data_IF_121437742450
#
_entry.id   IF_121437742450
#
_cell.length_a   1.000
_cell.length_b   1.000
_cell.length_c   1.000
_cell.angle_alpha   90.00
_cell.angle_beta   90.00
_cell.angle_gamma   90.00
#
_symmetry.space_group_name_H-M   'P 1'
#
loop_
_entity.id
_entity.type
_entity.pdbx_description
1 polymer ?
#
# COMPACT_ATOMS: atom_id res chain seq x y z
N UNK A 1 8.32 -13.51 -0.25
CA UNK A 1 9.08 -12.96 -0.39
C UNK A 1 10.27 -14.10 -0.87
N UNK A 2 10.89 -14.63 0.17
CA UNK A 2 11.34 -15.87 0.02
C UNK A 2 11.18 -16.73 -0.58
N UNK A 3 10.00 -17.00 -1.04
CA UNK A 3 9.04 -18.28 -1.51
C UNK A 3 9.37 -18.03 -3.68
N UNK A 4 8.89 -16.64 -3.49
CA UNK A 4 9.11 -15.91 -5.03
C UNK A 4 10.41 -15.83 -5.52
N UNK A 5 11.30 -15.48 -4.47
CA UNK A 5 12.48 -15.65 -5.07
C UNK A 5 13.24 -17.38 -5.03
N UNK A 6 12.72 -18.28 -4.52
CA UNK A 6 13.12 -19.43 -4.71
C UNK A 6 13.53 -19.87 -3.94
N UNK A 7 14.15 -19.45 -2.98
CA UNK A 7 14.68 -19.80 -1.48
C UNK A 7 14.37 -20.41 -0.31
N UNK A 8 12.91 -20.30 -0.20
CA UNK A 8 11.95 -20.79 0.69
C UNK A 8 11.03 -21.47 -0.42
N UNK A 9 10.46 -22.65 0.53
CA UNK A 9 8.89 -23.42 -0.13
C UNK A 9 7.53 -23.11 0.54
N UNK A 10 7.19 -22.85 -0.76
CA UNK A 10 5.41 -22.43 -0.42
C UNK A 10 4.95 -22.96 0.59
N UNK A 11 4.86 -24.32 0.36
CA UNK A 11 4.40 -25.03 1.59
C UNK A 11 4.57 -24.79 3.20
N UNK A 12 5.90 -23.80 3.61
CA UNK A 12 6.50 -23.64 4.63
C UNK A 12 5.51 -22.21 4.62
N UNK A 13 4.99 -21.66 4.65
CA UNK A 13 4.13 -20.60 5.12
C UNK A 13 2.23 -20.74 5.25
N UNK A 14 2.04 -20.18 6.34
CA UNK A 14 0.35 -20.35 6.32
C UNK A 14 -0.08 -19.86 5.35
N UNK A 15 -1.25 -20.85 4.66
CA UNK A 15 -2.14 -20.59 3.42
C UNK A 15 -2.83 -18.46 3.51
N UNK A 16 -2.49 -18.29 1.97
CA UNK A 16 -2.84 -16.71 1.42
C UNK A 16 -4.29 -17.23 0.47
N UNK A 17 -5.19 -17.44 0.87
CA UNK A 17 -6.09 -18.19 -0.04
C UNK A 17 -6.11 -16.81 -0.83
N UNK A 18 -6.44 -16.66 -1.78
CA UNK A 18 -6.94 -15.46 -3.07
C UNK A 18 -8.41 -15.57 -2.72
N UNK A 19 -8.91 -16.66 -2.64
CA UNK A 19 -10.70 -16.78 -2.15
C UNK A 19 -11.35 -15.97 -1.63
N UNK A 20 -10.57 -15.22 -0.66
CA UNK A 20 -10.95 -14.16 0.66
C UNK A 20 -11.48 -13.14 0.23
N UNK A 21 -10.94 -12.80 -1.78
CA UNK A 21 -11.30 -11.95 -2.04
C UNK A 21 -12.90 -12.04 -2.89
N UNK A 22 -13.36 -12.73 -2.54
CA UNK A 22 -14.88 -13.20 -3.09
C UNK A 22 -15.90 -13.62 -2.15
N UNK A 23 -15.66 -13.09 -0.70
CA UNK A 23 -16.28 -12.98 0.04
C UNK A 23 -17.20 -12.23 -0.04
N UNK A 24 -19.05 -12.37 0.47
CA UNK A 24 -19.88 -11.54 0.86
C UNK A 24 -19.54 -10.30 1.70
N UNK A 25 -20.32 -9.16 1.03
CA UNK A 25 -19.43 -7.86 1.84
C UNK A 25 -20.17 -7.89 3.38
N UNK A 26 -21.34 -8.70 3.61
CA UNK A 26 -21.88 -8.65 4.70
C UNK A 26 -20.44 -9.73 5.72
N UNK A 27 -19.97 -10.55 5.21
CA UNK A 27 -19.18 -11.09 6.20
C UNK A 27 -18.30 -10.03 6.59
N UNK A 28 -17.80 -10.65 7.81
CA UNK A 28 -16.82 -9.51 9.26
C UNK A 28 -15.36 -9.38 8.32
N UNK A 29 -15.10 -10.55 7.94
CA UNK A 29 -13.93 -10.57 7.57
C UNK A 29 -13.33 -10.15 6.21
N UNK A 30 -14.77 -9.39 5.77
CA UNK A 30 -14.76 -8.85 4.45
C UNK A 30 -13.50 -7.66 3.90
N UNK A 31 -12.86 -8.02 2.76
CA UNK A 31 -11.64 -7.33 3.00
C UNK A 31 -11.42 -5.86 2.62
N UNK A 32 -13.10 -5.59 1.85
CA UNK A 32 -13.55 -4.19 2.20
C UNK A 32 -13.41 -3.15 3.32
N UNK A 33 -13.48 -4.03 4.68
CA UNK A 33 -13.19 -3.63 5.83
C UNK A 33 -12.13 -3.93 6.25
N UNK A 34 -11.16 -4.27 5.64
CA UNK A 34 -9.40 -3.97 6.60
C UNK A 34 -8.89 -2.77 6.15
N UNK A 35 -8.14 -2.25 7.51
CA UNK A 35 -7.19 -1.88 7.06
C UNK A 35 -6.75 -1.06 5.07
N UNK A 36 -6.29 -0.39 4.96
CA UNK A 36 -6.04 -0.28 3.70
C UNK A 36 -5.20 -1.09 3.40
N UNK A 37 -3.60 -0.16 4.04
CA UNK A 37 -2.28 -1.33 4.26
C UNK A 37 -2.35 -2.84 3.61
N UNK A 38 -3.17 -2.81 5.00
CA UNK A 38 -3.19 -4.59 4.89
C UNK A 38 -3.87 -4.99 3.93
N UNK A 39 -5.06 -4.60 3.38
CA UNK A 39 -5.20 -4.78 2.36
C UNK A 39 -4.52 -5.02 1.02
N UNK A 40 -4.10 -3.85 0.36
CA UNK A 40 -2.76 -3.67 -0.30
C UNK A 40 -1.70 -4.58 -0.25
N UNK A 41 -1.62 -4.97 0.73
CA UNK A 41 -0.42 -5.39 0.51
C UNK A 41 -1.04 -7.05 0.51
N UNK A 42 -1.98 -7.60 0.92
CA UNK A 42 -2.54 -8.83 0.85
C UNK A 42 -2.58 -9.09 -0.24
N UNK A 43 -3.11 -8.30 -1.18
CA UNK A 43 -3.75 -8.47 -2.29
C UNK A 43 -2.78 -9.13 -2.97
N UNK A 44 -1.60 -8.53 -3.71
CA UNK A 44 -0.59 -9.05 -4.04
C UNK A 44 0.25 -10.25 -3.80
N UNK A 45 0.47 -10.43 -2.45
CA UNK A 45 0.89 -11.71 -1.98
C UNK A 45 -0.05 -12.59 -1.89
N UNK A 46 -1.25 -12.70 -2.02
CA UNK A 46 -2.37 -14.06 -2.26
C UNK A 46 -2.40 -14.37 -3.50
N UNK A 47 -2.33 -13.12 -4.68
CA UNK A 47 -2.37 -13.70 -6.51
C UNK A 47 -1.02 -14.39 -6.12
N UNK A 48 -0.12 -13.98 -5.70
CA UNK A 48 1.66 -14.91 -6.01
C UNK A 48 1.57 -16.60 -5.48
N UNK A 49 0.78 -16.81 -3.96
CA UNK A 49 0.34 -17.57 -3.64
C UNK A 49 -0.35 -18.62 -4.18
N UNK A 50 -1.22 -17.99 -4.15
CA UNK A 50 -2.54 -18.87 -5.39
C UNK A 50 -2.08 -19.11 -6.77
N UNK A 51 -1.04 -18.15 -7.64
CA UNK A 51 -0.53 -18.84 -8.40
C UNK A 51 0.85 -19.90 -8.09
N UNK A 52 1.12 -19.96 -6.47
CA UNK A 52 2.42 -20.46 -6.54
C UNK A 52 3.70 -20.15 -7.32
N UNK A 53 3.92 -18.80 -7.60
CA UNK A 53 4.91 -18.30 -8.44
C UNK A 53 5.84 -18.02 -7.61
N UNK A 54 7.19 -18.43 -8.95
CA UNK A 54 8.48 -18.67 -8.12
C UNK A 54 9.49 -18.03 -9.32
N UNK A 55 10.36 -17.56 -9.18
CA UNK A 55 11.32 -16.79 -10.12
C UNK A 55 12.45 -17.92 -10.40
N UNK A 56 13.33 -17.65 -11.57
CA UNK A 56 14.17 -18.87 -12.45
C UNK A 56 15.13 -19.09 -11.07
N UNK A 57 15.48 -20.32 -11.19
CA UNK A 57 16.51 -21.06 -10.21
C UNK A 57 17.70 -21.16 -10.55
N UNK A 58 18.28 -19.19 -10.23
CA UNK A 58 19.78 -19.30 -11.06
C UNK A 58 21.01 -19.91 -9.58
N UNK A 59 21.98 -19.83 -10.15
CA UNK A 59 23.26 -20.22 -9.45
C UNK A 59 23.22 -19.71 -8.06
N UNK A 60 22.94 -18.19 -7.92
CA UNK A 60 22.50 -17.58 -6.91
C UNK A 60 21.52 -17.51 -6.08
N UNK A 61 20.53 -18.43 -6.55
CA UNK A 61 19.15 -18.48 -5.96
C UNK A 61 19.75 -20.17 -4.96
N UNK A 62 20.27 -21.13 -5.77
CA UNK A 62 21.01 -22.16 -5.51
C UNK A 62 22.36 -22.32 -3.98
N UNK A 63 23.34 -21.10 -3.97
CA UNK A 63 23.78 -20.83 -3.20
C UNK A 63 22.87 -20.09 -2.29
N UNK A 64 22.44 -19.27 -1.80
CA UNK A 64 21.74 -18.37 -1.21
C UNK A 64 20.63 -19.97 -0.42
N UNK A 65 20.27 -20.99 -0.95
CA UNK A 65 19.41 -22.20 -0.11
C UNK A 65 20.52 -22.53 0.64
N UNK A 66 22.04 -23.13 0.09
CA UNK A 66 23.07 -23.32 0.74
C UNK A 66 23.40 -22.23 2.02
N UNK A 67 23.08 -21.49 2.31
CA UNK A 67 23.70 -20.49 3.05
C UNK A 67 22.55 -19.76 4.23
N UNK A 68 21.63 -19.73 3.74
CA UNK A 68 20.52 -19.29 4.69
C UNK A 68 19.89 -20.04 5.35
N UNK A 69 19.82 -21.75 5.43
CA UNK A 69 19.32 -22.71 6.38
C UNK A 69 20.21 -23.66 6.76
N UNK A 70 19.91 -23.72 7.93
CA UNK A 70 20.85 -24.70 9.03
C UNK A 70 21.30 -26.30 8.80
N UNK A 71 19.96 -26.52 7.66
CA UNK A 71 20.11 -27.61 7.34
C UNK A 71 19.51 -27.49 5.77
N UNK A 72 20.31 -28.99 5.38
CA UNK A 72 19.87 -28.91 3.77
C UNK A 72 18.54 -28.70 3.21
N UNK A 73 18.53 -27.89 1.36
CA UNK A 73 17.12 -27.51 1.71
C UNK A 73 16.15 -28.34 1.13
N UNK A 74 16.47 -29.57 0.68
CA UNK A 74 15.60 -31.02 0.24
C UNK A 74 15.54 -31.96 1.98
N UNK A 75 16.00 -31.34 2.99
CA UNK A 75 15.33 -32.01 4.08
C UNK A 75 14.51 -31.42 4.77
N UNK A 76 14.36 -30.12 4.80
CA UNK A 76 13.65 -29.04 5.63
C UNK A 76 12.13 -29.83 5.71
N UNK A 77 11.56 -29.47 6.52
CA UNK A 77 9.58 -30.35 7.19
C UNK A 77 9.18 -28.81 6.56
N UNK A 78 9.14 -28.60 5.38
CA UNK A 78 8.23 -27.06 5.26
C UNK A 78 7.23 -27.04 5.90
N UNK A 79 6.61 -28.39 5.94
CA UNK A 79 4.67 -28.42 6.34
C UNK A 79 5.33 -28.10 7.89
N UNK A 80 5.95 -28.41 8.62
CA UNK A 80 6.36 -28.10 10.44
C UNK A 80 6.62 -26.48 10.02
N UNK A 81 8.01 -25.86 9.31
CA UNK A 81 8.08 -24.36 9.02
C UNK A 81 6.78 -23.40 9.03
N UNK A 82 5.76 -23.56 8.92
CA UNK A 82 4.57 -22.68 8.64
C UNK A 82 4.29 -21.76 10.22
N UNK A 83 5.01 -22.61 11.08
CA UNK A 83 4.18 -22.14 13.00
C UNK A 83 5.69 -21.30 13.24
N UNK A 84 6.65 -21.46 12.69
CA UNK A 84 8.17 -21.61 13.14
C UNK A 84 8.39 -19.90 12.85
N UNK A 85 8.73 -18.95 13.93
CA UNK A 85 9.17 -17.56 14.14
C UNK A 85 10.04 -17.46 15.15
N UNK A 86 11.00 -17.02 14.81
CA UNK A 86 11.95 -16.19 15.97
C UNK A 86 11.33 -16.16 17.02
N UNK A 87 11.51 -16.19 18.26
CA UNK A 87 10.99 -15.68 19.59
C UNK A 87 11.08 -14.01 19.62
N UNK A 88 12.51 -13.79 19.04
CA UNK A 88 12.78 -12.55 19.18
C UNK A 88 12.28 -11.69 18.50
N UNK A 89 11.68 -11.93 17.45
CA UNK A 89 11.35 -11.13 16.23
C UNK A 89 9.36 -11.20 16.25
N UNK A 90 9.09 -12.13 17.37
CA UNK A 90 7.21 -12.09 17.50
C UNK A 90 6.85 -11.04 18.32
N UNK A 91 6.37 -9.76 17.35
CA UNK A 91 5.81 -8.98 18.31
C UNK A 91 4.72 -8.89 18.81
N UNK A 92 3.57 -9.85 17.87
CA UNK A 92 2.37 -10.48 18.21
C UNK A 92 2.51 -12.09 17.69
N UNK A 93 2.23 -12.36 18.95
CA UNK A 93 2.31 -14.45 19.10
C UNK A 93 0.41 -14.50 18.24
N UNK A 94 0.86 -16.15 17.49
CA UNK A 94 -0.72 -16.00 17.12
C UNK A 94 -1.51 -16.48 18.44
N UNK A 95 -2.81 -16.27 18.40
CA UNK A 95 -3.16 -17.35 18.98
C UNK A 95 -3.67 -18.76 18.61
N UNK A 96 -4.05 -19.49 19.71
CA UNK A 96 -4.52 -21.14 19.71
C UNK A 96 -5.64 -21.22 18.42
N UNK A 97 -6.41 -20.11 18.65
CA UNK A 97 -7.78 -19.88 17.44
C UNK A 97 -7.13 -19.93 16.33
N UNK A 98 -6.22 -18.59 15.81
CA UNK A 98 -5.44 -18.54 14.72
C UNK A 98 -5.12 -19.97 14.19
N UNK A 99 -4.04 -20.35 14.72
CA UNK A 99 -3.30 -21.48 14.30
C UNK A 99 -3.94 -22.83 13.39
N UNK A 100 -5.47 -22.67 14.78
CA UNK A 100 -6.94 -24.00 14.36
C UNK A 100 -7.15 -23.27 12.77
N UNK A 101 -6.94 -22.23 12.79
CA UNK A 101 -7.94 -21.84 11.16
C UNK A 101 -6.78 -21.63 10.28
N UNK A 102 -5.91 -21.67 10.75
CA UNK A 102 -4.39 -22.21 9.42
C UNK A 102 -4.34 -22.88 9.32
N UNK A 103 -4.40 -24.18 10.20
CA UNK A 103 -3.99 -25.50 9.72
C UNK A 103 -5.31 -25.92 8.90
N UNK A 104 -6.66 -25.79 9.83
CA UNK A 104 -7.45 -25.84 8.80
C UNK A 104 -7.96 -25.56 7.63
N UNK A 105 -7.11 -24.37 7.02
CA UNK A 105 -7.50 -23.88 5.83
C UNK A 105 -6.10 -24.77 5.07
N UNK A 106 -5.05 -25.31 5.82
CA UNK A 106 -3.96 -25.88 5.06
C UNK A 106 -4.66 -27.36 5.06
N UNK A 107 -4.95 -28.11 5.82
CA UNK A 107 -5.02 -29.63 5.91
C UNK A 107 -6.53 -29.81 5.01
N UNK A 108 -8.02 -28.67 5.49
CA UNK A 108 -8.84 -28.85 4.56
C UNK A 108 -9.02 -28.08 3.67
N UNK A 109 -8.75 -27.19 3.57
CA UNK A 109 -9.02 -25.98 2.11
C UNK A 109 -8.27 -26.57 1.13
N UNK A 110 -7.04 -26.68 1.26
CA UNK A 110 -5.72 -26.10 0.07
C UNK A 110 -6.29 -27.43 -0.72
N UNK A 111 -6.31 -28.58 0.07
CA UNK A 111 -6.16 -30.08 -0.81
C UNK A 111 -7.12 -29.70 -2.21
N UNK A 112 -8.37 -29.17 -1.76
CA UNK A 112 -9.87 -28.75 -2.27
C UNK A 112 -9.98 -27.97 -2.93
N UNK A 113 -9.73 -27.01 -2.74
CA UNK A 113 -9.59 -25.53 -4.09
C UNK A 113 -9.16 -25.77 -5.02
N UNK A 114 -7.15 -26.92 -4.17
CA UNK A 114 -6.75 -27.00 -5.95
C UNK A 114 -6.88 -28.02 -6.89
N UNK A 115 -7.97 -28.99 -6.25
CA UNK A 115 -8.62 -30.03 -7.53
C UNK A 115 -9.83 -28.83 -8.06
N UNK A 116 -9.90 -29.84 -9.60
CA UNK A 116 -10.72 -29.65 -10.47
C UNK A 116 -12.20 -29.85 -9.73
N UNK A 117 -13.44 -29.28 -9.85
CA UNK A 117 -13.70 -27.81 -10.61
C UNK A 117 -13.55 -27.01 -9.49
N UNK A 118 -12.80 -26.95 -7.89
CA UNK A 118 -12.75 -25.91 -7.04
C UNK A 118 -11.88 -24.94 -7.77
N UNK A 119 -11.09 -25.58 -8.06
CA UNK A 119 -9.33 -24.65 -8.83
C UNK A 119 -10.33 -23.35 -9.50
N UNK A 120 -11.50 -23.86 -10.02
CA UNK A 120 -11.84 -22.42 -11.32
C UNK A 120 -12.24 -21.28 -9.84
N UNK A 121 -12.74 -21.44 -8.80
CA UNK A 121 -12.87 -20.12 -7.59
C UNK A 121 -11.43 -19.92 -7.92
N UNK A 122 -10.51 -20.26 -7.05
CA UNK A 122 -9.12 -19.87 -7.39
C UNK A 122 -8.79 -18.61 -8.35
N UNK A 123 -9.11 -19.14 -9.45
CA UNK A 123 -8.74 -18.76 -10.94
C UNK A 123 -9.30 -17.50 -10.79
N UNK A 124 -10.96 -17.48 -10.95
CA UNK A 124 -11.62 -15.60 -10.26
C UNK A 124 -11.41 -15.35 -9.41
N UNK A 125 -11.17 -15.50 -8.48
CA UNK A 125 -10.58 -14.93 -7.55
C UNK A 125 -8.86 -14.16 -7.12
N UNK A 126 -8.09 -14.67 -7.63
CA UNK A 126 -6.91 -14.31 -8.63
C UNK A 126 -7.18 -13.14 -9.64
N UNK A 127 -8.41 -13.35 -10.85
CA UNK A 127 -8.48 -11.93 -11.77
C UNK A 127 -9.00 -10.89 -11.00
N UNK A 128 -9.66 -11.39 -9.87
CA UNK A 128 -10.38 -10.32 -9.25
C UNK A 128 -9.51 -9.58 -8.52
N UNK A 129 -8.16 -9.96 -8.14
CA UNK A 129 -7.21 -9.29 -7.45
C UNK A 129 -6.42 -8.80 -8.04
N UNK A 130 -6.09 -8.98 -9.51
CA UNK A 130 -5.31 -8.60 -10.63
C UNK A 130 -6.17 -7.05 -11.16
N UNK A 131 -7.33 -7.52 -10.90
CA UNK A 131 -8.07 -6.51 -11.65
C UNK A 131 -8.38 -5.00 -10.33
N UNK A 132 -8.66 -5.42 -8.88
CA UNK A 132 -8.09 -4.53 -8.13
C UNK A 132 -7.24 -3.78 -7.91
N UNK A 133 -5.88 -4.15 -7.91
CA UNK A 133 -4.55 -4.30 -8.45
C UNK A 133 -4.25 -3.11 -9.25
N UNK A 134 -4.85 -3.28 -10.72
CA UNK A 134 -4.25 -2.48 -11.73
C UNK A 134 -5.19 -1.50 -11.30
N UNK A 135 -6.73 -1.24 -10.97
CA UNK A 135 -7.23 -0.15 -10.74
C UNK A 135 -6.21 0.67 -9.64
N UNK A 136 -5.83 -0.14 -8.29
CA UNK A 136 -4.88 0.94 -7.69
C UNK A 136 -4.00 1.44 -8.31
N UNK A 137 -3.28 0.78 -9.29
CA UNK A 137 -2.14 1.09 -9.85
C UNK A 137 -2.60 2.58 -10.80
N UNK A 138 -3.60 2.17 -11.94
CA UNK A 138 -3.70 3.10 -12.64
C UNK A 138 -4.22 4.89 -11.59
N UNK A 139 -4.77 4.65 -10.89
CA UNK A 139 -4.91 5.53 -10.18
C UNK A 139 -4.39 6.55 -9.46
N UNK A 140 -3.19 5.88 -8.80
CA UNK A 140 -1.91 6.22 -8.43
C UNK A 140 -1.01 6.83 -9.03
N UNK A 141 -1.05 6.69 -10.61
CA UNK A 141 -0.12 6.90 -11.86
C UNK A 141 1.12 5.58 -11.22
N UNK A 142 0.91 4.66 -11.41
CA UNK A 142 1.10 3.66 -10.49
C UNK A 142 2.89 3.45 -9.52
N UNK A 143 2.50 4.33 -8.38
CA UNK A 143 2.94 4.85 -7.23
C UNK A 143 2.66 3.94 -6.43
N UNK A 144 2.02 3.64 -6.31
CA UNK A 144 0.55 2.34 -5.07
C UNK A 144 0.69 3.60 -4.36
N UNK A 145 0.11 2.87 -3.04
CA UNK A 145 -0.02 3.40 -1.52
C UNK A 145 1.46 3.88 -0.53
N UNK A 146 2.26 2.28 -1.01
CA UNK A 146 3.32 2.49 -0.13
C UNK A 146 4.82 1.30 -1.15
N UNK A 147 5.80 1.20 -0.34
CA UNK A 147 6.93 0.53 -0.68
C UNK A 147 6.64 -0.68 -0.94
N UNK A 148 6.18 -1.19 -0.31
CA UNK A 148 6.01 -2.80 -0.23
C UNK A 148 4.95 -3.36 -0.96
N UNK A 149 3.66 -2.65 -1.44
CA UNK A 149 2.28 -2.67 -1.90
C UNK A 149 3.20 -2.66 -3.61
N UNK A 150 3.90 -1.51 -3.86
CA UNK A 150 4.91 -1.67 -4.51
C UNK A 150 5.62 -2.60 -5.31
N UNK A 151 6.21 -3.05 -4.47
CA UNK A 151 7.53 -4.44 -4.68
C UNK A 151 6.51 -5.13 -4.72
N UNK A 152 5.35 -5.79 -4.21
CA UNK A 152 4.60 -7.13 -4.59
C UNK A 152 3.97 -6.52 -5.77
N UNK A 153 3.34 -5.60 -6.12
CA UNK A 153 2.49 -5.41 -7.22
C UNK A 153 3.36 -5.61 -8.29
N UNK A 154 4.62 -5.12 -8.45
CA UNK A 154 5.88 -5.46 -9.55
C UNK A 154 5.91 -7.16 -9.94
N UNK A 155 6.29 -7.62 -8.62
CA UNK A 155 6.19 -9.28 -9.12
C UNK A 155 5.23 -10.11 -9.74
N UNK A 156 3.75 -9.44 -8.67
CA UNK A 156 3.05 -9.54 -9.56
C UNK A 156 2.67 -9.45 -11.07
N UNK A 157 2.40 -8.40 -11.66
CA UNK A 157 2.61 -7.96 -12.57
C UNK A 157 3.38 -8.72 -13.34
N UNK A 158 5.03 -8.73 -13.15
CA UNK A 158 5.87 -9.77 -14.33
C UNK A 158 5.27 -11.16 -14.08
N UNK A 159 4.85 -11.56 -12.84
CA UNK A 159 4.61 -13.56 -13.31
C UNK A 159 3.15 -12.99 -14.01
N UNK A 160 2.59 -12.11 -13.58
CA UNK A 160 0.73 -12.27 -14.29
C UNK A 160 0.99 -12.25 -16.14
N UNK A 161 1.77 -11.20 -16.32
CA UNK A 161 2.31 -10.92 -17.63
C UNK A 161 3.29 -10.34 -18.07
N UNK A 162 4.74 -10.83 -18.02
CA UNK A 162 5.93 -9.97 -18.23
C UNK A 162 5.82 -9.20 -19.26
N UNK A 163 5.24 -9.25 -20.51
CA UNK A 163 5.65 -8.30 -21.57
C UNK A 163 4.72 -7.37 -21.52
N UNK A 164 3.60 -6.91 -20.32
CA UNK A 164 2.47 -6.17 -20.14
C UNK A 164 2.93 -5.00 -20.09
N UNK A 165 2.66 -3.61 -20.08
CA UNK A 165 2.93 -2.11 -19.72
C UNK A 165 2.67 -2.04 -17.88
N UNK A 166 1.95 -2.70 -17.40
CA UNK A 166 1.63 -2.57 -16.23
C UNK A 166 2.93 -2.71 -15.41
N UNK A 167 3.66 -3.71 -15.72
CA UNK A 167 5.38 -3.75 -15.81
C UNK A 167 6.02 -2.93 -15.50
N UNK A 168 6.31 -2.31 -17.16
CA UNK A 168 7.09 -1.00 -17.26
C UNK A 168 6.66 0.25 -16.62
N UNK A 169 4.96 0.33 -16.39
CA UNK A 169 4.41 1.29 -15.71
C UNK A 169 5.32 1.71 -14.27
N UNK A 170 4.63 0.75 -13.51
CA UNK A 170 5.43 0.10 -11.93
C UNK A 170 6.91 0.61 -12.08
N UNK A 171 7.68 0.24 -12.78
CA UNK A 171 9.31 0.23 -13.31
C UNK A 171 9.81 1.38 -12.93
N UNK A 172 8.92 2.14 -14.01
CA UNK A 172 9.50 3.63 -14.14
C UNK A 172 9.00 4.34 -13.22
N UNK A 173 8.07 4.04 -12.05
CA UNK A 173 8.01 4.57 -10.93
C UNK A 173 8.99 3.89 -9.46
N UNK A 174 9.91 3.08 -9.52
CA UNK A 174 10.45 3.05 -8.77
C UNK A 174 11.34 3.91 -8.06
N UNK A 175 12.08 4.83 -8.73
CA UNK A 175 12.97 6.19 -8.07
C UNK A 175 12.33 6.82 -6.92
N UNK A 176 10.96 7.05 -7.60
CA UNK A 176 9.76 7.94 -6.63
C UNK A 176 10.20 6.77 -5.21
N UNK A 177 10.56 6.08 -5.10
CA UNK A 177 10.42 5.20 -3.39
C UNK A 177 12.26 5.23 -3.19
N UNK A 178 13.60 5.90 -3.66
CA UNK A 178 14.43 5.93 -3.41
C UNK A 178 15.07 7.34 -2.93
N UNK A 179 15.53 7.26 -2.09
CA UNK A 179 16.08 8.04 -1.29
C UNK A 179 17.59 8.15 -0.63
N UNK A 180 19.04 9.29 -1.23
CA UNK A 180 19.78 8.79 -0.50
C UNK A 180 19.92 9.83 0.25
N UNK A 181 20.29 9.03 1.14
CA UNK A 181 20.56 9.79 2.94
C UNK A 181 22.09 9.39 3.08
N UNK A 182 22.41 9.80 4.09
CA UNK A 182 23.97 10.22 4.24
C UNK A 182 24.41 8.96 4.63
N UNK A 183 23.85 7.74 4.73
CA UNK A 183 24.25 6.00 4.96
C UNK A 183 24.54 5.51 3.54
N UNK A 184 23.90 5.97 2.46
CA UNK A 184 23.56 5.49 1.09
C UNK A 184 22.27 5.94 0.44
N UNK A 185 21.70 4.97 -0.34
CA UNK A 185 20.97 4.56 -1.26
C UNK A 185 19.70 4.02 -0.26
N UNK A 186 18.30 4.42 0.42
CA UNK A 186 17.46 3.85 1.06
C UNK A 186 16.23 3.86 0.38
N UNK A 187 14.97 2.70 0.60
CA UNK A 187 13.71 2.75 -0.10
C UNK A 187 13.02 3.75 1.33
N UNK A 188 11.65 4.64 0.41
CA UNK A 188 10.95 5.35 1.67
C UNK A 188 9.95 4.65 1.64
N UNK A 189 9.26 3.98 2.75
CA UNK A 189 7.78 3.81 2.51
C UNK A 189 6.39 4.87 2.01
N UNK A 190 7.02 6.11 1.37
CA UNK A 190 6.79 6.77 0.87
C UNK A 190 7.12 8.41 0.95
N UNK A 191 6.92 9.64 0.26
CA UNK A 191 7.26 10.47 0.86
C UNK A 191 6.71 10.82 1.75
N UNK A 192 7.08 11.94 2.39
CA UNK A 192 6.35 12.86 3.61
C UNK A 192 6.07 14.25 3.47
N UNK A 193 5.90 14.48 1.78
CA UNK A 193 5.60 15.87 1.28
C UNK A 193 4.99 17.16 1.83
N UNK A 194 4.19 16.27 1.80
CA UNK A 194 2.61 17.60 2.01
C UNK A 194 2.29 17.32 3.55
N UNK A 195 2.88 16.16 4.23
CA UNK A 195 2.84 16.48 5.61
C UNK A 195 3.59 17.50 6.65
N UNK A 196 5.11 17.21 5.90
CA UNK A 196 5.95 17.90 5.95
C UNK A 196 6.06 19.47 6.43
N UNK A 197 5.46 19.85 5.05
CA UNK A 197 5.11 21.20 4.90
C UNK A 197 3.81 22.15 5.19
N UNK A 198 3.01 20.98 5.60
CA UNK A 198 2.06 21.41 6.92
C UNK A 198 2.98 21.59 8.36
N UNK A 199 3.21 20.65 8.56
CA UNK A 199 3.91 21.28 10.35
C UNK A 199 5.21 22.21 9.92
N UNK A 200 5.74 22.70 8.66
CA UNK A 200 6.78 23.35 8.69
C UNK A 200 6.17 24.80 8.53
N UNK A 201 5.06 24.97 7.99
CA UNK A 201 4.76 26.34 7.66
C UNK A 201 3.57 26.50 8.88
N UNK A 202 3.54 25.28 9.50
CA UNK A 202 2.19 25.87 11.14
C UNK A 202 3.75 26.23 12.10
N UNK A 203 4.57 25.74 12.09
CA UNK A 203 5.53 26.16 13.17
C UNK A 203 6.16 27.27 13.27
N UNK A 204 6.48 27.89 11.82
CA UNK A 204 6.85 28.79 11.31
C UNK A 204 5.32 29.93 11.53
N UNK A 205 4.37 29.97 11.41
CA UNK A 205 3.61 30.79 11.61
C UNK A 205 3.36 30.86 13.05
N UNK A 206 3.49 29.94 14.26
CA UNK A 206 3.57 29.53 15.30
C UNK A 206 4.53 30.57 16.25
N UNK A 207 5.72 30.49 15.53
CA UNK A 207 6.82 30.80 15.80
C UNK A 207 6.47 32.94 15.96
N UNK A 208 6.19 33.29 14.96
CA UNK A 208 5.56 34.51 14.36
C UNK A 208 6.75 35.43 13.84
N UNK A 209 7.80 34.07 13.23
CA UNK A 209 9.10 34.65 12.10
C UNK A 209 8.26 34.23 10.46
N UNK A 210 7.51 35.45 10.42
CA UNK A 210 6.46 35.34 9.16
C UNK A 210 7.16 36.69 8.58
N UNK A 211 7.53 37.57 8.76
CA UNK A 211 8.74 38.42 7.94
C UNK A 211 10.02 37.73 7.56
N UNK A 212 10.32 36.75 8.23
CA UNK A 212 11.46 36.24 8.21
C UNK A 212 11.31 35.23 6.76
N UNK A 213 10.28 34.81 6.99
CA UNK A 213 10.28 33.46 6.24
C UNK A 213 9.14 33.48 4.91
N UNK A 214 8.49 34.76 4.93
CA UNK A 214 7.38 35.24 3.74
C UNK A 214 7.81 34.44 2.47
N UNK A 215 8.70 34.40 1.99
CA UNK A 215 8.62 34.12 0.60
C UNK A 215 8.28 32.46 0.47
N UNK A 216 9.32 31.86 1.68
CA UNK A 216 8.54 29.65 2.05
C UNK A 216 7.49 30.10 2.63
N UNK A 217 7.05 30.86 3.22
CA UNK A 217 5.19 30.66 3.40
C UNK A 217 4.68 30.57 1.94
N UNK A 218 4.47 31.38 1.23
CA UNK A 218 4.52 31.63 0.09
C UNK A 218 4.33 30.42 -0.66
N UNK A 219 5.26 30.32 -0.80
CA UNK A 219 6.03 29.22 -1.65
C UNK A 219 5.23 27.76 -1.25
N UNK A 220 4.88 27.62 0.46
CA UNK A 220 4.41 26.51 1.00
C UNK A 220 2.81 26.50 0.30
N UNK A 221 2.19 27.47 0.93
CA UNK A 221 1.07 28.07 0.33
C UNK A 221 0.75 27.36 -1.29
N UNK A 222 1.21 27.71 -2.18
CA UNK A 222 1.15 27.50 -2.84
C UNK A 222 1.17 25.88 -3.15
N UNK A 223 2.15 25.18 -2.63
CA UNK A 223 2.65 24.10 -2.60
C UNK A 223 0.77 22.98 -2.38
N UNK A 224 1.00 23.36 -1.13
CA UNK A 224 -0.42 23.09 -0.31
C UNK A 224 -1.43 23.25 -1.11
N UNK A 225 -1.84 23.97 -1.94
CA UNK A 225 -2.78 24.55 -2.81
C UNK A 225 -3.34 23.25 -3.57
N UNK A 226 -1.64 23.42 -4.59
CA UNK A 226 -1.79 22.42 -5.67
C UNK A 226 -1.72 20.97 -5.74
N UNK A 227 -1.56 20.75 -4.42
CA UNK A 227 -1.73 19.13 -3.96
C UNK A 227 -3.02 18.78 -3.42
N UNK A 228 -4.10 19.85 -3.15
CA UNK A 228 -5.36 19.06 -3.01
C UNK A 228 -5.45 18.11 -4.28
N UNK A 229 -6.01 16.69 -3.66
CA UNK A 229 -7.26 15.55 -4.76
C UNK A 229 -8.03 17.07 -5.37
N UNK A 230 -8.09 17.55 -6.51
CA UNK A 230 -8.75 18.41 -6.82
C UNK A 230 -10.46 17.21 -7.66
N UNK A 231 -9.98 16.08 -8.37
CA UNK A 231 -11.10 14.71 -8.79
C UNK A 231 -11.16 13.61 -7.33
N UNK A 232 -12.26 13.00 -7.98
CA UNK A 232 -12.39 11.70 -7.31
C UNK A 232 -11.74 10.62 -8.03
N UNK A 233 -11.80 8.95 -7.58
CA UNK A 233 -10.85 8.76 -8.63
C UNK A 233 -11.91 8.35 -9.86
N UNK A 234 -11.70 7.83 -10.98
CA UNK A 234 -12.60 7.40 -11.78
C UNK A 234 -13.14 6.36 -11.30
N UNK A 235 -14.38 6.03 -12.29
CA UNK A 235 -15.19 4.65 -12.00
C UNK A 235 -15.72 4.51 -10.70
N UNK A 236 -16.51 3.08 -10.63
CA UNK A 236 -16.71 3.34 -9.34
C UNK A 236 -16.17 2.46 -8.19
N UNK A 237 -15.15 3.70 -7.68
CA UNK A 237 -14.21 3.61 -6.51
C UNK A 237 -14.67 2.68 -5.06
N UNK A 238 -15.87 2.77 -4.96
CA UNK A 238 -16.20 2.15 -3.81
C UNK A 238 -16.89 0.50 -3.71
N UNK A 239 -16.62 0.04 -5.07
CA UNK A 239 -16.35 -1.52 -5.72
C UNK A 239 -15.43 -1.99 -5.42
N UNK A 240 -14.11 -0.93 -5.84
CA UNK A 240 -12.60 -0.84 -5.33
C UNK A 240 -12.34 -1.04 -4.12
N UNK A 241 -13.25 -0.42 -3.42
CA UNK A 241 -12.83 -0.58 -1.61
C UNK A 241 -11.95 0.76 -1.43
N UNK A 242 -12.49 1.66 -2.21
CA UNK A 242 -11.77 3.34 -2.07
C UNK A 242 -12.80 4.01 -1.47
N UNK A 243 -12.40 5.39 -0.59
CA UNK A 243 -13.28 6.17 -0.11
C UNK A 243 -13.51 7.36 -1.54
N UNK A 244 -14.17 8.24 -1.12
CA UNK A 244 -14.20 9.37 -1.89
C UNK A 244 -12.66 10.26 -1.86
N UNK A 245 -12.45 10.90 -2.96
CA UNK A 245 -10.92 11.50 -2.51
C UNK A 245 -10.92 13.15 -2.86
N UNK A 246 -12.04 14.16 -3.39
CA UNK A 246 -12.26 14.97 -3.88
C UNK A 246 -12.02 15.96 -2.64
N UNK A 247 -11.40 16.68 -2.50
CA UNK A 247 -11.10 17.57 -1.23
C UNK A 247 -10.24 17.23 -0.41
N UNK A 248 -9.28 16.03 -0.31
CA UNK A 248 -8.27 15.70 0.41
C UNK A 248 -6.83 16.06 0.38
N UNK A 249 -5.81 15.81 0.68
CA UNK A 249 -4.56 15.63 0.76
C UNK A 249 -4.20 14.08 1.27
N UNK A 250 -3.47 13.99 0.08
CA UNK A 250 -2.42 12.50 1.04
C UNK A 250 -1.60 13.27 2.10
N UNK A 251 -1.00 11.61 2.17
CA UNK A 251 0.72 12.12 3.52
C UNK A 251 1.60 12.41 2.50
N UNK A 252 1.73 12.05 1.03
CA UNK A 252 2.83 12.47 0.10
C UNK A 252 2.52 14.09 -0.65
N UNK A 253 2.18 13.25 -2.27
CA UNK A 253 1.45 14.12 -2.95
C UNK A 253 0.33 13.80 -3.36
N UNK A 254 -0.05 14.75 -4.56
CA UNK A 254 -1.39 14.15 -5.08
C UNK A 254 -1.69 13.00 -6.09
N UNK A 255 -0.14 12.46 -6.39
CA UNK A 255 -0.39 10.92 -7.05
C UNK A 255 -0.77 9.54 -6.36
N UNK A 256 -0.44 9.83 -5.10
CA UNK A 256 -0.50 8.85 -3.99
C UNK A 256 -2.01 8.78 -4.44
N UNK A 257 -2.80 9.43 -4.37
CA UNK A 257 -4.53 9.76 -4.62
C UNK A 257 -5.19 9.00 -3.37
N UNK A 258 -4.53 8.86 -2.06
CA UNK A 258 -5.26 8.16 -0.95
C UNK A 258 -5.82 9.87 0.27
N UNK A 259 -6.81 9.45 0.33
CA UNK A 259 -7.30 10.75 1.39
C UNK A 259 -6.49 9.76 2.54
N UNK A 260 -6.13 10.73 3.31
CA UNK A 260 -5.55 10.75 4.68
C UNK A 260 -6.41 12.27 5.52
N UNK A 261 -7.08 11.94 6.31
CA UNK A 261 -7.91 12.20 7.52
C UNK A 261 -6.96 13.48 8.31
N UNK A 262 -6.09 13.15 8.99
CA UNK A 262 -5.03 13.73 9.78
C UNK A 262 -4.72 15.17 8.46
N UNK A 263 -3.66 14.71 7.33
CA UNK A 263 -3.39 15.15 6.33
C UNK A 263 -4.13 16.16 5.78
N UNK A 264 -5.50 15.99 5.58
CA UNK A 264 -6.68 16.79 5.10
C UNK A 264 -6.90 18.34 6.29
N UNK A 265 -6.93 17.44 7.29
CA UNK A 265 -7.47 18.34 8.56
C UNK A 265 -6.18 19.43 8.83
N UNK A 266 -5.17 19.01 8.95
CA UNK A 266 -3.82 19.69 8.73
C UNK A 266 -3.66 21.01 7.83
N UNK A 267 -3.65 20.28 6.54
CA UNK A 267 -3.78 21.20 5.35
C UNK A 267 -4.95 22.36 5.42
N UNK A 268 -5.81 21.63 5.47
CA UNK A 268 -7.16 22.60 5.66
C UNK A 268 -6.56 23.62 6.69
N UNK A 269 -6.41 24.08 8.04
CA UNK A 269 -5.88 24.48 9.24
C UNK A 269 -5.35 25.29 8.71
N UNK A 270 -4.28 25.02 8.01
CA UNK A 270 -3.12 25.65 7.54
C UNK A 270 -3.53 26.83 5.99
N UNK A 271 -4.40 26.37 5.42
CA UNK A 271 -4.88 26.89 4.32
C UNK A 271 -5.66 28.15 5.52
N UNK A 272 -6.70 28.05 6.13
CA UNK A 272 -7.13 28.84 6.68
C UNK A 272 -6.77 29.81 7.42
N UNK A 273 -5.39 29.52 8.03
CA UNK A 273 -4.49 30.25 8.56
C UNK A 273 -3.87 31.17 7.69
N UNK A 274 -3.49 30.77 6.31
CA UNK A 274 -3.16 31.58 4.83
C UNK A 274 -3.81 32.64 5.27
N UNK A 275 -5.61 32.11 4.56
CA UNK A 275 -6.15 33.26 4.72
C UNK A 275 -6.53 34.32 5.20
N UNK A 276 -6.21 34.65 6.21
CA UNK A 276 -6.06 35.47 7.50
C UNK A 276 -4.87 36.37 7.17
N UNK A 277 -3.96 36.17 5.95
CA UNK A 277 -2.83 37.13 6.01
C UNK A 277 -3.07 37.52 4.94
N UNK A 278 -1.84 38.84 5.06
CA UNK A 278 -1.89 39.81 3.88
C UNK A 278 -1.67 38.87 2.48
N UNK A 279 -2.28 39.27 1.49
CA UNK A 279 -1.90 38.73 0.21
C UNK A 279 -0.16 38.40 -0.48
N UNK A 280 0.72 39.68 -0.11
CA UNK A 280 1.73 40.08 -0.34
C UNK A 280 2.56 39.02 0.49
N UNK A 281 2.17 38.43 1.54
CA UNK A 281 2.85 37.50 2.09
C UNK A 281 2.31 36.16 1.87
N UNK A 282 1.43 35.48 1.67
CA UNK A 282 1.03 34.06 2.11
C UNK A 282 0.31 34.26 0.49
N UNK A 283 0.48 34.82 -0.85
CA UNK A 283 0.11 34.67 -2.05
C UNK A 283 -1.85 34.39 -2.08
N UNK A 284 -2.05 34.68 -3.29
CA UNK A 284 -4.03 33.89 -3.85
C UNK A 284 -3.98 33.34 -2.91
N UNK A 285 -5.38 33.60 -2.18
CA UNK A 285 -6.11 32.43 -1.23
C UNK A 285 -6.74 31.35 -2.12
N UNK A 286 -6.67 29.94 -1.12
CA UNK A 286 -7.66 29.16 -2.20
C UNK A 286 -8.90 29.54 -1.96
N UNK A 287 -9.55 28.83 -3.15
CA UNK A 287 -11.02 28.82 -3.69
C UNK A 287 -11.60 28.62 -2.38
N UNK A 288 -12.61 28.84 -1.62
CA UNK A 288 -13.95 28.78 -0.62
C UNK A 288 -14.17 27.38 -1.35
N UNK A 289 -14.83 27.04 -2.38
CA UNK A 289 -15.43 25.87 -2.87
C UNK A 289 -14.54 24.61 -2.67
N UNK A 290 -13.07 24.93 -2.29
CA UNK A 290 -12.03 23.81 -2.53
C UNK A 290 -11.87 23.30 -1.06
N UNK A 291 -12.37 24.15 -0.03
CA UNK A 291 -12.53 24.39 1.42
C UNK A 291 -13.37 23.47 1.89
N UNK A 292 -14.52 23.70 1.15
CA UNK A 292 -15.68 23.36 1.84
C UNK A 292 -15.72 21.68 1.34
N UNK A 293 -14.96 21.16 0.02
CA UNK A 293 -15.08 19.88 -0.61
C UNK A 293 -13.84 19.13 0.58
N UNK A 294 -13.06 19.92 1.11
CA UNK A 294 -12.00 19.43 2.23
C UNK A 294 -12.80 19.33 3.88
N UNK A 295 -13.68 20.13 4.06
CA UNK A 295 -14.36 19.77 5.39
C UNK A 295 -15.26 18.47 4.77
N UNK A 296 -15.81 18.37 3.72
CA UNK A 296 -16.51 17.08 3.61
C UNK A 296 -16.25 15.97 3.42
N UNK A 297 -14.26 15.61 3.08
CA UNK A 297 -13.70 14.51 3.99
C UNK A 297 -13.91 14.34 5.15
N UNK A 298 -13.18 15.32 5.76
CA UNK A 298 -13.36 15.35 7.65
C UNK A 298 -15.01 14.75 7.96
N UNK A 299 -15.57 15.59 7.70
CA UNK A 299 -17.31 15.06 8.40
C UNK A 299 -17.51 13.43 7.62
N UNK A 300 -17.63 13.24 6.69
CA UNK A 300 -17.35 11.57 5.86
C UNK A 300 -16.89 10.86 6.42
N UNK A 301 -15.47 10.71 6.93
CA UNK A 301 -14.48 10.06 7.79
C UNK A 301 -15.17 9.91 9.27
N UNK A 302 -15.92 10.60 9.35
CA UNK A 302 -16.15 10.57 10.85
C UNK A 302 -17.17 8.85 11.00
N UNK A 303 -16.48 7.97 12.02
CA UNK A 303 -17.25 6.63 12.02
C UNK A 303 -17.38 6.56 13.92
#
# INVERSE_FOLDING_TARGET
>A
MCQVLGVYDWDGCNPLPPEFWLFPEFFPYHPAKMWCFCRSTYMPMSYLYGRKYRGPLTDLVLSLRQEIHVMPYDQINWNKARHDCCKEDLYCPHSFIQDFLWDTLNYCFEPIIRRWPCNKIRQRAMAKAIEHMRYGAEVSGYITTGCVEKSLQMMCFWAHDPDGDDFKYHLARVPDYLWLAEDGMKMQTAGSQVWDCVFASRAILASGMVDEYGDSLKKAHFYLKESQCKTNLKGDFKKMYRHFTKGSWTFSDQDQGLAVSDCTAEALKCLLRFSEMPQEIAGEKADVERLYDAVNICLYLQV
#
